data_IF_052251156563
#
_entry.id   IF_052251156563
#
_cell.length_a   1.000
_cell.length_b   1.000
_cell.length_c   1.000
_cell.angle_alpha   90.00
_cell.angle_beta   90.00
_cell.angle_gamma   90.00
#
_symmetry.space_group_name_H-M   'P 1'
#
loop_
_entity.id
_entity.type
_entity.pdbx_description
1 polymer ?
#
# COMPACT_ATOMS: atom_id res chain seq x y z
N UNK A 1 11.20 12.55 -10.34
CA UNK A 1 10.49 11.83 -11.13
C UNK A 1 9.99 10.79 -10.70
N UNK A 2 8.96 10.21 -11.47
CA UNK A 2 8.11 9.56 -10.27
C UNK A 2 7.45 7.91 -11.05
N UNK A 3 6.97 7.15 -10.42
CA UNK A 3 6.62 5.73 -11.10
C UNK A 3 5.45 5.57 -11.88
N UNK A 4 5.08 4.83 -12.79
CA UNK A 4 3.86 4.78 -13.31
C UNK A 4 3.10 3.46 -13.11
N UNK A 5 2.12 3.53 -13.84
CA UNK A 5 1.17 2.63 -13.80
C UNK A 5 1.72 1.17 -14.07
N UNK A 6 1.74 -0.06 -13.49
CA UNK A 6 2.41 -0.85 -13.56
C UNK A 6 3.84 -1.33 -13.18
N UNK A 7 4.34 -0.25 -12.47
CA UNK A 7 5.68 -0.18 -11.93
C UNK A 7 5.98 -0.88 -10.49
N UNK A 8 6.82 -1.90 -10.65
CA UNK A 8 6.70 -2.45 -8.85
C UNK A 8 7.84 -2.50 -8.72
N UNK A 9 8.13 -2.02 -7.17
CA UNK A 9 9.47 -1.78 -5.98
C UNK A 9 9.05 -2.82 -5.81
N UNK A 10 10.89 -3.57 -5.31
CA UNK A 10 10.99 -4.58 -4.55
C UNK A 10 12.29 -4.10 -3.57
N UNK A 11 11.86 -4.12 -2.95
CA UNK A 11 13.20 -3.74 -1.30
C UNK A 11 14.42 -5.19 -1.32
N UNK A 12 14.02 -5.96 -1.91
CA UNK A 12 14.85 -7.30 -2.03
C UNK A 12 15.98 -6.99 -3.10
N UNK A 13 15.27 -6.31 -4.09
CA UNK A 13 16.59 -5.64 -5.03
C UNK A 13 18.03 -4.89 -4.16
N UNK A 14 17.83 -4.22 -3.72
CA UNK A 14 18.53 -3.73 -2.94
C UNK A 14 18.97 -4.42 -1.46
N UNK A 15 17.92 -4.59 -0.61
CA UNK A 15 18.02 -4.66 0.86
C UNK A 15 17.50 -6.28 0.80
N UNK A 16 18.06 -7.28 0.79
CA UNK A 16 18.04 -8.64 0.79
C UNK A 16 17.39 -9.25 2.16
N UNK A 17 18.05 -8.87 2.99
CA UNK A 17 17.86 -8.92 4.19
C UNK A 17 16.78 -8.25 5.23
N UNK A 18 15.90 -6.96 4.38
CA UNK A 18 14.90 -6.62 5.09
C UNK A 18 13.67 -7.62 4.49
N UNK A 19 12.97 -6.75 5.29
CA UNK A 19 11.24 -7.59 4.93
C UNK A 19 10.82 -8.03 3.81
N UNK A 20 11.43 -7.23 3.07
CA UNK A 20 10.88 -7.75 1.66
C UNK A 20 9.64 -6.61 1.19
N UNK A 21 9.27 -5.69 1.38
CA UNK A 21 8.33 -4.96 0.96
C UNK A 21 8.29 -5.05 -0.61
N UNK A 22 7.21 -5.29 -1.16
CA UNK A 22 7.15 -5.56 -2.43
C UNK A 22 5.76 -4.47 -2.89
N UNK A 23 5.53 -3.57 -3.76
CA UNK A 23 4.31 -2.84 -3.86
C UNK A 23 4.60 -2.48 -5.57
N UNK A 24 3.29 -2.34 -5.85
CA UNK A 24 2.75 -2.47 -7.45
C UNK A 24 2.20 -0.79 -7.70
N UNK A 25 3.00 -0.06 -8.35
CA UNK A 25 1.79 1.29 -8.58
C UNK A 25 1.04 0.68 -9.52
N UNK A 26 -0.48 1.08 -9.32
CA UNK A 26 -1.61 1.00 -9.65
C UNK A 26 -2.75 1.86 -10.18
N UNK A 27 -1.69 2.86 -10.35
CA UNK A 27 -2.22 4.46 -10.65
C UNK A 27 -1.48 6.01 -10.11
N UNK A 28 -1.61 6.79 -10.60
CA UNK A 28 -0.69 7.76 -10.48
C UNK A 28 0.92 7.37 -9.77
N UNK A 29 1.26 8.57 -9.38
CA UNK A 29 3.11 8.01 -9.13
C UNK A 29 3.76 9.63 -9.52
N UNK A 30 3.30 10.03 -10.65
CA UNK A 30 4.72 11.35 -10.95
C UNK A 30 4.86 12.11 -10.05
N UNK A 31 4.46 12.43 -8.50
CA UNK A 31 5.26 13.16 -7.41
C UNK A 31 5.68 12.65 -6.72
N UNK A 32 5.79 10.74 -7.01
CA UNK A 32 6.42 9.50 -5.87
C UNK A 32 7.83 10.30 -5.58
N UNK A 33 8.43 10.21 -4.41
CA UNK A 33 9.73 10.62 -3.75
C UNK A 33 10.90 8.86 -3.88
N UNK A 34 9.64 8.74 -2.56
CA UNK A 34 10.54 7.66 -1.80
C UNK A 34 9.26 6.90 -0.69
N UNK A 35 9.75 5.73 -0.55
CA UNK A 35 9.23 4.91 0.53
C UNK A 35 10.10 4.16 1.61
N UNK A 36 9.95 4.64 2.88
CA UNK A 36 10.60 4.10 3.71
C UNK A 36 9.79 2.76 4.83
N UNK A 37 10.53 1.76 4.68
CA UNK A 37 10.53 0.65 4.95
C UNK A 37 11.55 -0.07 5.61
N UNK A 38 11.34 -0.52 7.10
CA UNK A 38 12.47 -1.03 7.47
C UNK A 38 13.82 -0.32 7.83
N UNK A 39 13.31 1.01 7.82
CA UNK A 39 14.64 2.18 8.23
C UNK A 39 15.36 2.76 6.20
N UNK A 40 15.39 1.25 5.44
CA UNK A 40 15.21 1.72 4.27
C UNK A 40 14.46 2.40 3.63
N UNK A 41 15.22 3.17 2.48
CA UNK A 41 14.48 4.43 1.27
C UNK A 41 14.51 3.72 0.03
N UNK A 42 13.39 3.42 -0.38
CA UNK A 42 13.33 2.50 -1.86
C UNK A 42 12.78 3.80 -2.54
N UNK A 43 13.12 4.04 -3.91
CA UNK A 43 13.28 4.90 -4.99
C UNK A 43 12.60 4.14 -6.05
N UNK A 44 12.91 4.91 -6.82
CA UNK A 44 12.54 4.50 -8.70
C UNK A 44 13.84 3.68 -9.30
N UNK A 45 14.89 3.72 -8.28
CA UNK A 45 15.62 3.19 -8.39
C UNK A 45 15.59 1.08 -7.82
N UNK A 46 14.81 1.40 -7.29
CA UNK A 46 14.18 -0.20 -6.71
C UNK A 46 13.14 -0.99 -7.45
N UNK A 47 12.81 -0.03 -8.76
CA UNK A 47 11.95 -0.72 -9.80
C UNK A 47 12.42 -2.07 -10.21
N UNK A 48 11.44 -2.91 -10.18
CA UNK A 48 11.76 -4.44 -10.97
C UNK A 48 11.04 -4.46 -11.85
N UNK A 49 11.49 -5.35 -12.59
CA UNK A 49 10.22 -6.01 -14.20
C UNK A 49 9.42 -6.70 -13.31
N UNK A 50 9.77 -7.53 -12.39
CA UNK A 50 9.07 -9.01 -12.04
C UNK A 50 9.90 -9.01 -10.55
N UNK A 51 8.61 -9.87 -9.76
CA UNK A 51 9.05 -9.97 -8.42
C UNK A 51 9.72 -10.99 -7.98
N UNK A 52 11.30 -10.79 -7.30
CA UNK A 52 11.68 -12.12 -6.98
C UNK A 52 11.67 -12.52 -5.93
N UNK A 53 10.87 -13.83 -6.34
CA UNK A 53 10.26 -15.11 -5.34
C UNK A 53 10.10 -14.84 -3.66
N UNK A 54 8.67 -14.91 -3.53
CA UNK A 54 7.87 -14.37 -2.12
C UNK A 54 8.25 -15.16 -1.04
N UNK A 55 9.13 -16.49 -1.16
CA UNK A 55 10.00 -16.93 -0.45
C UNK A 55 10.86 -16.08 0.81
N UNK A 56 10.12 -16.10 2.13
CA UNK A 56 10.20 -16.02 3.34
C UNK A 56 10.00 -14.47 3.66
N UNK A 57 9.06 -13.61 2.93
CA UNK A 57 8.79 -12.13 3.34
C UNK A 57 8.75 -12.20 4.19
N UNK A 58 8.60 -11.34 5.96
CA UNK A 58 8.10 -10.95 6.54
C UNK A 58 6.27 -9.56 6.43
N UNK A 59 5.61 -10.49 6.34
CA UNK A 59 4.32 -9.83 6.22
C UNK A 59 3.70 -9.02 7.41
N UNK A 60 3.94 -8.14 7.58
CA UNK A 60 3.48 -6.83 8.43
C UNK A 60 1.86 -6.73 9.00
N UNK A 61 1.47 -5.65 9.39
CA UNK A 61 -0.25 -5.17 9.40
C UNK A 61 -1.11 -5.14 8.45
N UNK A 62 -0.10 -4.81 6.82
CA UNK A 62 -0.78 -4.84 5.77
C UNK A 62 -0.67 -6.42 5.06
N UNK A 63 -1.79 -6.35 5.04
CA UNK A 63 -2.19 -7.84 4.33
C UNK A 63 -1.62 -7.58 2.77
N UNK A 64 -1.34 -8.74 1.96
CA UNK A 64 -1.34 -8.62 0.45
C UNK A 64 -2.01 -8.56 -0.07
N UNK A 65 -2.29 -7.35 -1.39
CA UNK A 65 -3.39 -6.59 -2.04
C UNK A 65 -3.81 -5.61 -1.05
N UNK A 66 -3.42 -4.96 0.07
CA UNK A 66 -3.98 -3.77 0.10
C UNK A 66 -3.67 -2.61 -0.46
N UNK A 67 -4.26 -1.78 -1.03
CA UNK A 67 -3.99 -0.33 -1.69
C UNK A 67 -4.18 0.77 -0.60
N UNK A 68 -3.11 1.49 -1.42
CA UNK A 68 -2.74 2.37 -0.50
C UNK A 68 -2.91 3.93 -1.42
N UNK A 69 -3.86 4.61 -0.94
CA UNK A 69 -4.39 5.51 -2.15
C UNK A 69 -3.80 7.07 -1.13
N UNK A 70 -3.25 7.89 -2.08
CA UNK A 70 -2.73 9.05 -1.50
C UNK A 70 -4.47 10.06 -0.99
N UNK A 71 -4.57 9.94 -2.25
CA UNK A 71 -6.20 11.03 -2.07
C UNK A 71 -6.63 10.81 -1.04
N UNK A 72 -7.14 9.05 -0.14
CA UNK A 72 -7.98 9.13 0.81
C UNK A 72 -7.32 9.77 2.27
N UNK A 73 -6.05 10.59 1.84
CA UNK A 73 -5.66 11.33 3.24
C UNK A 73 -5.33 12.81 2.61
N UNK A 74 -4.87 12.97 1.30
CA UNK A 74 -4.45 13.79 0.74
C UNK A 74 -5.35 14.15 -0.46
N UNK A 75 -6.30 15.00 -0.78
CA UNK A 75 -7.24 14.65 -1.74
C UNK A 75 -6.91 15.76 -2.92
N UNK A 76 -5.79 16.74 -2.56
CA UNK A 76 -5.16 17.75 -3.25
C UNK A 76 -3.98 17.29 -3.85
N UNK A 77 -3.74 15.70 -3.87
CA UNK A 77 -2.33 15.42 -4.62
C UNK A 77 -2.48 14.78 -5.85
N UNK A 78 -1.36 13.81 -5.73
CA UNK A 78 -1.13 13.70 -7.36
C UNK A 78 -2.07 12.62 -7.80
N UNK A 79 -2.37 11.83 -6.26
CA UNK A 79 -3.49 10.24 -6.42
C UNK A 79 -2.71 9.50 -6.77
N UNK A 80 -1.14 9.39 -6.28
CA UNK A 80 -0.63 8.29 -5.90
C UNK A 80 -1.41 6.70 -5.75
N UNK A 81 -1.40 5.72 -6.06
CA UNK A 81 -1.73 4.31 -5.70
C UNK A 81 -0.80 3.34 -6.09
N UNK A 82 -0.85 2.88 -4.40
CA UNK A 82 0.02 1.49 -4.74
C UNK A 82 -0.34 0.47 -3.77
N UNK A 83 -0.20 -0.91 -4.66
CA UNK A 83 -0.81 -2.24 -4.04
C UNK A 83 0.26 -2.75 -3.54
N UNK A 84 0.40 -3.34 -2.01
CA UNK A 84 1.13 -4.73 -1.54
C UNK A 84 1.14 -5.42 -2.00
N UNK A 85 2.00 -5.83 -3.08
CA UNK A 85 2.13 -7.53 -3.46
C UNK A 85 2.06 -8.42 -2.20
N UNK A 86 3.76 -7.89 -1.08
CA UNK A 86 4.16 -8.82 -0.23
C UNK A 86 4.73 -7.91 0.50
N UNK A 87 5.28 -8.46 1.71
CA UNK A 87 5.59 -8.04 2.92
C UNK A 87 5.50 -6.45 3.18
N UNK A 88 5.86 -5.50 3.58
CA UNK A 88 5.75 -4.45 4.52
C UNK A 88 5.50 -4.69 5.75
N UNK A 89 6.13 -5.50 6.54
CA UNK A 89 6.56 -5.44 8.39
C UNK A 89 6.75 -4.31 9.02
N UNK A 90 7.30 -3.64 8.28
CA UNK A 90 8.27 -2.38 8.71
C UNK A 90 7.63 -1.32 7.77
N UNK A 91 6.74 -1.37 6.90
CA UNK A 91 6.31 0.23 6.24
C UNK A 91 5.93 1.16 7.18
N UNK A 92 6.68 2.00 7.53
CA UNK A 92 6.82 3.59 8.14
C UNK A 92 5.90 4.52 7.04
N UNK A 93 6.36 4.82 5.55
CA UNK A 93 5.37 5.55 5.13
C UNK A 93 5.98 5.55 3.38
N UNK A 94 5.22 6.78 2.58
CA UNK A 94 5.48 6.98 1.63
C UNK A 94 5.55 8.53 1.13
N UNK A 95 6.73 9.06 0.67
CA UNK A 95 6.85 10.22 0.19
C UNK A 95 6.46 10.84 -1.35
N UNK A 96 5.19 11.31 -1.20
CA UNK A 96 4.72 11.73 -2.31
C UNK A 96 4.03 13.46 -2.83
N UNK A 97 4.45 14.03 -3.20
CA UNK A 97 4.34 15.72 -3.33
C UNK A 97 4.68 16.20 -2.16
N UNK A 98 5.77 15.53 -1.32
CA UNK A 98 5.80 16.64 -0.06
C UNK A 98 4.95 16.29 0.94
N UNK A 99 4.32 15.25 0.64
CA UNK A 99 3.23 14.35 1.86
C UNK A 99 3.62 13.32 1.86
N UNK A 100 3.86 12.42 3.26
CA UNK A 100 4.28 11.53 3.95
C UNK A 100 2.79 10.53 4.16
N UNK A 101 2.51 10.07 3.53
CA UNK A 101 1.66 8.82 3.51
C UNK A 101 1.98 7.68 3.99
N UNK A 102 1.29 7.35 5.31
CA UNK A 102 1.49 6.50 6.21
C UNK A 102 0.44 4.98 6.02
N UNK A 103 0.63 4.11 6.59
CA UNK A 103 -0.46 3.12 6.71
C UNK A 103 -1.78 3.55 7.11
N UNK A 104 -2.16 4.55 7.49
CA UNK A 104 -3.16 5.63 7.36
C UNK A 104 -3.88 5.60 6.48
N UNK A 105 -3.65 5.54 5.40
CA UNK A 105 -3.86 5.63 3.59
C UNK A 105 -4.62 4.71 3.26
N UNK A 106 -4.32 3.27 4.09
CA UNK A 106 -4.11 1.80 3.37
C UNK A 106 -5.79 2.02 3.12
N UNK A 107 -6.98 1.79 1.91
CA UNK A 107 -8.02 1.47 1.16
C UNK A 107 -7.91 -0.11 1.25
N UNK A 108 -8.66 -0.88 2.49
CA UNK A 108 -9.42 -2.17 2.79
C UNK A 108 -8.30 -2.77 4.25
N UNK A 109 -8.82 -4.03 4.12
CA UNK A 109 -8.46 -5.37 4.29
C UNK A 109 -6.97 -5.09 5.41
N UNK A 110 -7.60 -4.48 6.46
CA UNK A 110 -6.28 -4.33 7.91
C UNK A 110 -6.55 -5.46 8.65
N UNK A 111 -5.26 -6.38 8.63
CA UNK A 111 -5.60 -8.12 9.70
C UNK A 111 -5.75 -7.09 11.10
N UNK A 112 -7.54 -7.66 11.36
CA UNK A 112 -7.81 -7.65 12.97
C UNK A 112 -8.80 -6.35 12.92
N UNK A 113 -9.18 -5.66 11.65
CA UNK A 113 -10.78 -4.99 11.83
C UNK A 113 -11.73 -5.85 11.00
N UNK A 114 -12.91 -6.40 12.37
CA UNK A 114 -13.96 -6.60 11.44
C UNK A 114 -14.46 -5.69 10.37
N UNK A 115 -14.88 -6.14 9.41
CA UNK A 115 -15.92 -5.66 8.44
C UNK A 115 -16.24 -4.52 9.61
N UNK A 116 -16.57 -3.21 8.99
CA UNK A 116 -17.43 -2.36 9.43
C UNK A 116 -18.64 -3.02 8.99
N UNK A 117 -19.49 -3.45 9.91
CA UNK A 117 -20.99 -3.91 9.73
C UNK A 117 -21.99 -2.85 9.68
N UNK A 118 -21.01 -1.83 9.25
CA UNK A 118 -22.02 -0.47 9.21
C UNK A 118 -23.24 -0.71 8.23
N UNK A 119 -23.62 -1.46 7.54
CA UNK A 119 -24.85 -1.77 6.82
C UNK A 119 -25.84 -2.33 7.96
N UNK A 120 -26.60 -1.63 9.09
CA UNK A 120 -27.95 -2.87 9.65
C UNK A 120 -28.12 -3.44 8.36
N UNK A 121 -28.88 -4.21 7.65
CA UNK A 121 -29.90 -4.93 6.68
C UNK A 121 -31.19 -3.88 7.25
N UNK A 122 -31.37 -3.15 6.36
CA UNK A 122 -32.65 -2.91 6.52
C UNK A 122 -33.95 -3.88 7.28
N UNK A 123 -34.18 -4.26 7.89
CA UNK A 123 -35.23 -5.35 8.80
C UNK A 123 -36.60 -4.33 8.44
N UNK A 124 -36.99 -4.60 7.39
CA UNK A 124 -38.63 -4.38 6.38
C UNK A 124 -39.34 -4.61 7.52
N UNK A 125 -40.44 -3.60 7.85
CA UNK A 125 -41.16 -4.41 8.88
C UNK A 125 -41.76 -5.67 8.70
N UNK A 126 -41.80 -6.69 9.56
CA UNK A 126 -42.34 -7.47 9.34
C UNK A 126 -44.00 -7.62 9.20
N UNK A 127 -44.92 -8.23 8.13
CA UNK A 127 -45.63 -7.64 7.79
C UNK A 127 -46.97 -7.99 9.33
N UNK A 128 -47.42 -6.90 9.40
CA UNK A 128 -48.72 -6.53 10.41
C UNK A 128 -50.21 -6.48 9.62
N UNK A 129 -50.69 -7.57 9.94
CA UNK A 129 -52.29 -7.73 9.18
C UNK A 129 -52.52 -8.38 7.71
#
# INVERSE_FOLDING_TARGET
MGIKKGDILDERKRFPDSCGLVVKCTGGGEGFQKIFCCGHELTEEDLVSEIVSSRGRKRGTLLPGAMLEERRQFPDSCGLRLMVMDGGAGLQGIDCCGHLITAGAVHGLRFGQPLDEGAPMPTGPAGQA
#
